data_IF_307406564654
#
_entry.id   IF_307406564654
#
_cell.length_a   1.000
_cell.length_b   1.000
_cell.length_c   1.000
_cell.angle_alpha   90.00
_cell.angle_beta   90.00
_cell.angle_gamma   90.00
#
_symmetry.space_group_name_H-M   'P 1'
#
loop_
_entity.id
_entity.type
_entity.pdbx_description
1 polymer ?
#
# COMPACT_ATOMS: atom_id res chain seq x y z
N UNK A 1 -17.95 -6.55 -14.85
CA UNK A 1 -17.05 -7.04 -13.93
C UNK A 1 -16.84 -5.80 -13.50
N UNK A 2 -17.19 -5.62 -11.67
CA UNK A 2 -17.13 -5.20 -10.95
C UNK A 2 -15.50 -4.01 -10.68
N UNK A 3 -15.44 -3.14 -11.31
CA UNK A 3 -14.62 -2.04 -11.49
C UNK A 3 -13.82 -1.69 -9.95
N UNK A 4 -13.70 -2.55 -9.08
CA UNK A 4 -13.59 -2.05 -8.10
C UNK A 4 -12.49 -1.02 -7.88
N UNK A 5 -12.62 -0.20 -7.47
CA UNK A 5 -11.76 1.08 -6.87
C UNK A 5 -10.46 0.76 -6.92
N UNK A 6 -9.59 1.06 -8.14
CA UNK A 6 -8.25 0.30 -7.97
C UNK A 6 -7.48 1.13 -6.79
N UNK A 7 -7.88 2.88 -6.80
CA UNK A 7 -7.52 3.16 -5.64
C UNK A 7 -7.36 2.98 -4.66
N UNK A 8 -8.44 2.32 -4.10
CA UNK A 8 -8.84 2.02 -2.86
C UNK A 8 -8.59 0.64 -2.31
N UNK A 9 -8.20 -0.44 -3.40
CA UNK A 9 -7.90 -1.45 -3.18
C UNK A 9 -5.95 -1.78 -3.06
N UNK A 10 -5.68 -0.44 -3.86
CA UNK A 10 -4.06 -0.21 -3.57
C UNK A 10 -3.79 0.14 -2.46
N UNK A 11 -4.23 1.20 -2.18
CA UNK A 11 -4.44 2.46 -0.46
C UNK A 11 -4.04 1.16 0.11
N UNK A 12 -5.42 -0.25 0.50
CA UNK A 12 -5.51 -0.69 1.67
C UNK A 12 -4.26 -1.25 1.19
N UNK A 13 -4.01 -2.01 0.19
CA UNK A 13 -2.72 -3.19 0.06
C UNK A 13 -1.51 -2.54 0.92
N UNK A 14 -1.10 -1.15 0.60
CA UNK A 14 -0.22 -0.81 1.00
C UNK A 14 -0.19 -0.35 2.34
N UNK A 15 -1.34 0.41 2.75
CA UNK A 15 -1.34 -0.05 4.25
C UNK A 15 -1.12 -1.31 4.84
N UNK A 16 -1.85 -1.84 4.41
CA UNK A 16 -1.14 -3.65 5.03
C UNK A 16 0.03 -3.92 5.18
N UNK A 17 0.94 -3.31 3.98
CA UNK A 17 2.13 -3.41 3.97
C UNK A 17 3.16 -2.27 5.02
N UNK A 18 2.44 -1.61 5.03
CA UNK A 18 3.15 -0.48 5.96
C UNK A 18 3.00 -1.34 7.57
N UNK A 19 1.99 -2.26 7.88
CA UNK A 19 1.85 -2.82 9.27
C UNK A 19 1.06 -2.14 9.88
N UNK A 20 -0.23 -1.18 8.84
CA UNK A 20 -1.13 -0.57 9.21
C UNK A 20 -2.70 -1.87 9.75
N UNK A 21 -3.20 -1.40 10.71
CA UNK A 21 -4.98 -2.69 10.49
C UNK A 21 -5.91 -2.16 9.66
N UNK A 22 -6.02 -2.97 8.96
CA UNK A 22 -7.02 -2.65 7.45
C UNK A 22 -8.67 -2.05 7.82
N UNK A 23 -8.86 -2.59 9.38
CA UNK A 23 -10.11 -2.53 9.86
C UNK A 23 -11.20 -1.80 9.27
N UNK A 24 -12.53 -1.53 9.91
CA UNK A 24 -13.97 -0.61 9.22
C UNK A 24 -13.36 0.92 9.52
N UNK A 25 -13.04 1.41 10.42
CA UNK A 25 -12.36 2.64 10.66
C UNK A 25 -11.24 3.06 9.55
N UNK A 26 -10.43 2.27 9.50
CA UNK A 26 -9.16 2.62 8.39
C UNK A 26 -10.15 2.54 6.74
N UNK A 27 -10.80 1.38 6.82
CA UNK A 27 -11.58 1.20 5.55
C UNK A 27 -12.45 2.76 5.35
N UNK A 28 -13.18 3.14 6.15
CA UNK A 28 -14.38 4.38 6.12
C UNK A 28 -13.71 5.74 5.95
N UNK A 29 -12.22 5.77 6.64
CA UNK A 29 -11.47 6.42 6.31
C UNK A 29 -10.39 6.82 5.08
N UNK A 30 -10.04 5.92 3.99
CA UNK A 30 -9.53 5.73 3.50
C UNK A 30 -10.89 6.50 2.08
N UNK A 31 -11.94 5.71 2.11
CA UNK A 31 -13.09 6.16 1.26
C UNK A 31 -13.66 7.39 0.79
N UNK A 32 -13.27 8.28 2.19
CA UNK A 32 -14.25 9.10 3.08
C UNK A 32 -12.76 10.56 1.80
N UNK A 33 -11.53 9.89 2.03
CA UNK A 33 -10.53 11.05 1.50
C UNK A 33 -10.31 10.86 0.04
N UNK A 34 -10.50 8.91 -0.52
CA UNK A 34 -10.66 8.99 -1.97
C UNK A 34 -11.95 10.04 -2.80
N UNK A 35 -13.28 10.13 -1.79
CA UNK A 35 -14.15 10.97 -2.29
C UNK A 35 -14.18 12.40 -2.23
N UNK A 36 -13.42 12.57 -1.44
CA UNK A 36 -12.97 14.17 -1.19
C UNK A 36 -12.06 14.77 -1.87
N UNK A 37 -11.09 14.00 -2.40
CA UNK A 37 -10.02 14.16 -3.38
C UNK A 37 -10.54 13.89 -4.78
N UNK A 38 -11.29 13.35 -5.39
CA UNK A 38 -11.84 13.41 -6.65
C UNK A 38 -12.76 15.00 -6.95
N UNK A 39 -13.57 15.12 -5.24
CA UNK A 39 -14.64 16.21 -5.55
C UNK A 39 -13.26 17.20 -6.05
N UNK A 40 -12.22 17.51 -5.12
CA UNK A 40 -11.66 18.37 -5.63
C UNK A 40 -10.41 18.82 -6.68
N UNK A 41 -10.07 17.31 -7.53
CA UNK A 41 -9.18 17.46 -8.21
C UNK A 41 -9.11 15.90 -9.00
N UNK A 42 -9.76 15.68 -9.91
CA UNK A 42 -10.38 14.25 -11.14
C UNK A 42 -9.38 14.10 -11.48
N UNK A 43 -8.31 14.60 -11.22
CA UNK A 43 -7.10 14.34 -12.42
C UNK A 43 -5.80 14.14 -11.78
N UNK A 44 -5.79 13.87 -10.70
CA UNK A 44 -4.77 13.03 -9.35
C UNK A 44 -4.33 11.82 -9.69
N UNK A 45 -3.00 11.55 -10.43
CA UNK A 45 -2.86 9.94 -10.69
C UNK A 45 -2.44 9.14 -9.34
N UNK A 46 -2.78 7.95 -9.39
CA UNK A 46 -2.38 6.86 -8.28
C UNK A 46 -1.24 7.25 -7.61
N UNK A 47 -0.38 7.18 -8.16
CA UNK A 47 1.03 7.90 -7.51
C UNK A 47 0.71 8.99 -6.20
N UNK A 48 0.46 10.20 -6.76
CA UNK A 48 0.17 11.12 -6.31
C UNK A 48 -0.91 10.87 -4.95
N UNK A 49 -1.51 10.25 -5.27
CA UNK A 49 -2.55 10.08 -4.06
C UNK A 49 -1.69 9.03 -3.20
N UNK A 50 -1.15 8.32 -3.22
CA UNK A 50 -0.51 7.60 -2.79
C UNK A 50 0.89 7.89 -1.99
N UNK A 51 1.60 9.38 -2.43
CA UNK A 51 2.04 10.25 -1.39
C UNK A 51 1.47 11.02 -0.76
N UNK A 52 0.08 11.66 -0.88
CA UNK A 52 -0.20 12.05 0.33
C UNK A 52 -1.16 11.18 1.15
N UNK A 53 -1.34 9.98 0.75
CA UNK A 53 -1.51 8.92 2.15
C UNK A 53 -0.51 8.55 3.42
N UNK A 54 0.57 8.45 2.46
CA UNK A 54 1.83 8.52 3.98
C UNK A 54 1.93 9.54 5.00
N UNK A 55 1.46 10.89 4.20
CA UNK A 55 0.91 11.91 5.46
C UNK A 55 -0.11 11.79 6.23
N UNK A 56 -1.06 11.06 5.89
CA UNK A 56 -2.26 11.14 6.41
C UNK A 56 -2.60 9.69 7.71
N UNK A 57 -1.59 8.83 7.29
CA UNK A 57 -1.17 8.01 7.69
C UNK A 57 -0.10 8.13 8.72
N UNK A 58 -0.18 8.41 9.80
CA UNK A 58 1.04 8.53 10.22
C UNK A 58 1.95 6.79 10.46
N UNK A 59 2.69 6.89 9.14
CA UNK A 59 3.20 5.82 8.94
C UNK A 59 4.03 5.17 10.39
N UNK A 60 4.16 3.87 10.88
CA UNK A 60 5.04 3.79 11.55
C UNK A 60 6.44 3.75 11.15
N UNK A 61 7.56 4.69 11.06
CA UNK A 61 8.58 4.61 10.57
C UNK A 61 8.81 3.45 10.24
N UNK A 62 9.33 3.02 8.73
CA UNK A 62 9.31 1.37 8.18
C UNK A 62 10.28 1.10 9.22
N UNK A 63 9.77 -0.08 9.92
CA UNK A 63 11.04 -0.37 10.47
C UNK A 63 12.43 -0.96 9.52
N UNK A 64 13.35 -0.40 9.82
CA UNK A 64 14.50 -0.54 9.28
C UNK A 64 15.41 -1.67 9.88
N UNK A 65 14.94 -2.27 10.63
CA UNK A 65 15.20 -3.57 11.81
C UNK A 65 14.61 -4.53 10.88
N UNK A 66 13.76 -4.74 10.21
CA UNK A 66 13.72 -6.31 9.57
C UNK A 66 14.95 -6.36 9.05
N UNK A 67 15.59 -7.28 9.74
CA UNK A 67 16.85 -7.96 9.29
C UNK A 67 16.34 -9.09 7.81
N UNK A 68 16.69 -8.60 6.67
CA UNK A 68 16.29 -8.97 5.17
C UNK A 68 17.09 -10.20 5.64
N UNK A 69 16.94 -11.60 5.90
CA UNK A 69 17.56 -12.82 5.65
C UNK A 69 19.15 -12.44 4.40
N UNK A 70 20.20 -12.57 5.08
CA UNK A 70 20.89 -12.45 3.58
C UNK A 70 20.71 -13.40 2.95
N UNK A 71 20.39 -12.76 1.49
CA UNK A 71 20.05 -13.29 0.57
C UNK A 71 21.45 -14.16 0.21
N UNK A 72 21.44 -15.42 0.77
CA UNK A 72 22.42 -16.17 0.35
C UNK A 72 22.67 -16.39 -0.94
N UNK A 73 23.15 -15.98 -2.13
CA UNK A 73 23.26 -16.97 -3.57
C UNK A 73 23.36 -18.49 -3.21
N UNK A 74 22.23 -19.16 -3.01
CA UNK A 74 22.83 -20.53 -3.22
C UNK A 74 22.29 -20.87 -4.94
N UNK A 75 23.31 -21.22 -5.07
CA UNK A 75 23.77 -21.71 -6.47
C UNK A 75 22.47 -23.03 -6.75
N UNK A 76 21.50 -23.17 -6.85
CA UNK A 76 20.30 -23.98 -6.97
C UNK A 76 20.53 -24.45 -8.26
N UNK A 77 21.84 -25.34 -8.32
CA UNK A 77 21.75 -26.61 -8.90
C UNK A 77 20.45 -27.58 -9.40
N UNK A 78 20.24 -27.42 -10.59
CA UNK A 78 18.83 -28.09 -10.90
C UNK A 78 19.50 -29.50 -11.05
N UNK A 79 18.55 -30.70 -10.21
CA UNK A 79 19.50 -31.75 -11.00
C UNK A 79 18.96 -32.03 -12.50
N UNK A 80 19.77 -32.68 -13.32
CA UNK A 80 19.81 -33.08 -14.58
C UNK A 80 19.48 -34.57 -14.37
N UNK A 81 18.66 -35.35 -14.30
CA UNK A 81 17.67 -36.28 -15.00
C UNK A 81 16.94 -36.67 -15.77
#
# INVERSE_FOLDING_TARGET
MDSSDEPFDRALLYLRAAGHDTGPETRARVHSMLQAREAESPALSTGQLLEQMSQWFVLPALHQGRHLPPIARASIRYPRD
#
